data_IF_859727139484
#
_entry.id   IF_859727139484
#
_cell.length_a   1.000
_cell.length_b   1.000
_cell.length_c   1.000
_cell.angle_alpha   90.00
_cell.angle_beta   90.00
_cell.angle_gamma   90.00
#
_symmetry.space_group_name_H-M   'P 1'
#
loop_
_entity.id
_entity.type
_entity.pdbx_description
1 polymer ?
#
# COMPACT_ATOMS: atom_id res chain seq x y z
N UNK A 1 8.83 -43.60 26.38
CA UNK A 1 8.16 -42.74 25.36
C UNK A 1 9.12 -41.23 25.29
N UNK A 2 9.95 -41.33 24.15
CA UNK A 2 10.73 -40.68 23.25
C UNK A 2 9.84 -39.17 23.02
N UNK A 3 10.13 -38.43 24.04
CA UNK A 3 9.91 -37.39 23.98
C UNK A 3 10.97 -36.03 23.34
N UNK A 4 11.49 -36.21 22.05
CA UNK A 4 12.02 -35.28 20.90
C UNK A 4 11.58 -33.79 21.18
N UNK A 5 12.38 -33.03 21.00
CA UNK A 5 12.17 -31.36 21.34
C UNK A 5 11.44 -31.13 20.35
N UNK A 6 10.33 -30.46 20.55
CA UNK A 6 9.08 -29.88 19.22
C UNK A 6 10.36 -29.27 18.23
N UNK A 7 10.02 -28.92 17.00
CA UNK A 7 10.47 -28.25 15.84
C UNK A 7 10.43 -27.10 16.35
N UNK A 8 11.67 -26.25 16.41
CA UNK A 8 11.27 -24.28 16.53
C UNK A 8 10.37 -24.08 14.75
N UNK A 9 9.88 -23.41 15.33
CA UNK A 9 9.06 -22.62 14.43
C UNK A 9 9.92 -21.91 13.44
N UNK A 10 9.55 -22.11 12.00
CA UNK A 10 10.30 -21.41 11.15
C UNK A 10 10.30 -19.87 10.97
N UNK A 11 10.70 -19.02 11.27
CA UNK A 11 11.25 -17.61 10.90
C UNK A 11 10.26 -17.13 9.59
N UNK A 12 9.57 -16.39 9.95
CA UNK A 12 8.44 -15.68 8.60
C UNK A 12 9.48 -15.17 7.94
N UNK A 13 9.28 -14.95 6.87
CA UNK A 13 10.17 -14.80 5.74
C UNK A 13 9.73 -12.67 5.87
N UNK A 14 10.87 -12.25 5.74
CA UNK A 14 11.23 -11.00 5.66
C UNK A 14 9.96 -9.75 4.85
N UNK A 15 9.80 -9.11 5.19
CA UNK A 15 8.82 -7.92 4.30
C UNK A 15 9.32 -7.82 3.08
N UNK A 16 8.91 -7.14 2.11
CA UNK A 16 8.93 -6.77 0.63
C UNK A 16 9.15 -5.67 1.15
N UNK A 17 9.80 -4.76 0.13
CA UNK A 17 10.16 -3.45 0.71
C UNK A 17 10.21 -2.63 -0.67
N UNK A 18 9.09 -1.85 -0.64
CA UNK A 18 8.92 -0.88 -2.34
C UNK A 18 9.53 0.33 -2.09
N UNK A 19 8.79 1.06 -0.82
CA UNK A 19 9.66 1.95 -0.34
C UNK A 19 9.88 2.26 1.07
N UNK A 20 10.83 2.35 1.31
CA UNK A 20 11.89 1.95 2.85
C UNK A 20 11.24 3.07 3.93
N UNK A 21 11.58 4.35 3.35
CA UNK A 21 11.07 4.86 3.87
C UNK A 21 11.20 6.71 2.98
N UNK A 22 11.36 6.80 2.32
CA UNK A 22 11.61 7.71 0.64
C UNK A 22 9.92 8.13 0.84
N UNK A 23 10.36 9.39 0.88
CA UNK A 23 8.23 10.15 0.68
C UNK A 23 8.45 10.55 -0.53
N UNK A 24 7.19 9.86 -0.55
CA UNK A 24 6.73 10.38 -2.02
C UNK A 24 5.19 11.63 -2.07
N UNK A 25 5.55 12.31 -2.77
CA UNK A 25 4.59 13.36 -3.12
C UNK A 25 3.84 13.71 -3.99
N UNK A 26 2.41 13.44 -4.01
CA UNK A 26 1.61 13.48 -5.02
C UNK A 26 0.83 14.21 -5.36
N UNK A 27 0.39 15.24 -5.94
CA UNK A 27 -0.66 16.27 -5.98
C UNK A 27 -0.28 17.63 -6.85
N UNK A 28 -0.74 18.72 -7.14
CA UNK A 28 -0.39 19.88 -7.82
C UNK A 28 0.33 21.00 -7.19
N UNK A 29 0.35 20.95 -6.15
CA UNK A 29 0.70 22.17 -5.11
C UNK A 29 2.49 21.95 -5.78
N UNK A 30 2.63 23.44 -6.03
CA UNK A 30 3.88 23.92 -6.16
C UNK A 30 4.28 24.88 -4.89
N UNK A 31 4.39 24.36 -4.04
CA UNK A 31 5.06 24.80 -2.43
C UNK A 31 6.49 25.20 -2.49
N UNK A 32 7.01 26.13 -2.62
CA UNK A 32 8.59 26.17 -2.68
C UNK A 32 8.98 25.82 -1.70
N UNK A 33 10.64 25.36 -1.51
CA UNK A 33 11.03 24.85 0.02
C UNK A 33 10.35 25.48 1.10
N UNK A 34 10.28 25.34 2.26
CA UNK A 34 10.75 23.52 2.31
C UNK A 34 10.08 22.43 2.27
N UNK A 35 8.50 22.88 1.68
CA UNK A 35 7.74 22.02 1.43
C UNK A 35 7.97 20.83 0.38
N UNK A 36 7.48 19.34 0.51
CA UNK A 36 8.22 18.39 -0.23
C UNK A 36 8.10 18.73 -1.57
N UNK A 37 9.49 18.24 -2.32
CA UNK A 37 9.35 18.33 -4.26
C UNK A 37 8.34 17.35 -4.73
N UNK A 38 7.43 17.51 -5.55
CA UNK A 38 6.88 16.69 -6.42
C UNK A 38 7.43 15.19 -6.71
N UNK A 39 6.49 13.85 -6.50
CA UNK A 39 7.22 13.41 -7.02
C UNK A 39 7.80 12.98 -8.34
N UNK A 40 8.82 13.08 -8.57
CA UNK A 40 9.45 13.02 -10.41
C UNK A 40 9.45 14.17 -10.80
N UNK A 41 9.52 15.47 -10.22
CA UNK A 41 9.04 17.17 -10.35
C UNK A 41 8.08 17.03 -11.41
N UNK A 42 7.30 16.42 -11.44
CA UNK A 42 5.74 16.52 -12.60
C UNK A 42 4.92 17.37 -11.78
N UNK A 43 3.88 18.11 -12.22
CA UNK A 43 2.81 18.85 -12.22
C UNK A 43 1.88 18.93 -12.44
N UNK A 44 0.65 17.85 -12.42
CA UNK A 44 0.36 17.31 -11.71
C UNK A 44 1.09 15.86 -11.61
N UNK A 45 1.59 15.41 -9.99
CA UNK A 45 2.46 14.36 -9.63
C UNK A 45 0.69 13.57 -9.43
N UNK A 46 0.17 12.75 -10.63
CA UNK A 46 -0.95 11.83 -9.87
C UNK A 46 -0.96 10.59 -9.50
N UNK A 47 0.49 10.11 -9.65
CA UNK A 47 0.36 8.38 -9.23
C UNK A 47 1.56 8.45 -8.84
N UNK A 48 2.07 7.41 -8.21
CA UNK A 48 3.51 6.71 -8.06
C UNK A 48 3.34 5.29 -8.58
N UNK A 49 4.18 4.55 -8.68
CA UNK A 49 4.23 2.94 -9.19
C UNK A 49 5.51 2.74 -8.42
N UNK A 50 5.30 1.50 -7.68
CA UNK A 50 6.33 0.86 -7.09
C UNK A 50 6.13 -1.10 -7.73
N UNK A 51 7.40 -1.34 -8.42
CA UNK A 51 7.60 -3.00 -8.76
C UNK A 51 8.39 -3.51 -8.04
N UNK A 52 7.72 -5.02 -7.76
CA UNK A 52 8.47 -6.02 -7.06
C UNK A 52 8.48 -7.27 -7.80
N UNK A 53 9.32 -8.70 -7.09
CA UNK A 53 9.13 -9.64 -8.08
C UNK A 53 8.79 -10.59 -6.94
N UNK A 54 8.23 -11.30 -7.19
CA UNK A 54 7.79 -13.12 -6.31
C UNK A 54 8.20 -13.93 -6.94
N UNK A 55 8.71 -14.74 -6.00
CA UNK A 55 9.89 -15.81 -7.10
C UNK A 55 8.49 -17.34 -7.05
N UNK A 56 7.36 -17.28 -6.30
CA UNK A 56 6.31 -18.12 -6.44
C UNK A 56 4.91 -16.81 -6.22
N UNK A 57 3.94 -17.08 -6.18
CA UNK A 57 2.35 -16.89 -5.66
C UNK A 57 2.54 -17.02 -3.84
N UNK A 58 2.55 -16.55 -3.01
CA UNK A 58 2.01 -17.05 -1.45
C UNK A 58 1.06 -17.46 -1.59
N UNK A 59 1.15 -18.55 -1.00
CA UNK A 59 -0.24 -19.38 -0.22
C UNK A 59 -0.71 -19.17 0.68
N UNK A 60 -0.08 -18.16 1.58
CA UNK A 60 -0.90 -17.66 2.74
C UNK A 60 -1.21 -16.01 2.43
N UNK A 61 -2.12 -15.57 3.11
CA UNK A 61 -2.30 -13.86 3.03
C UNK A 61 -1.87 -13.30 3.15
N UNK A 62 -1.71 -12.45 2.13
CA UNK A 62 -1.14 -10.75 2.29
C UNK A 62 -1.06 -9.93 3.08
N UNK A 63 -0.54 -8.94 3.18
CA UNK A 63 -1.07 -7.24 3.32
C UNK A 63 0.09 -6.49 2.86
N UNK A 64 -0.54 -5.54 2.37
CA UNK A 64 0.14 -4.16 2.00
C UNK A 64 -0.35 -3.19 2.81
N UNK A 65 1.27 -2.99 3.83
CA UNK A 65 1.23 -1.64 4.20
C UNK A 65 1.98 -0.63 3.68
N UNK A 66 1.57 0.50 3.96
CA UNK A 66 1.77 2.13 3.55
C UNK A 66 1.23 3.00 4.87
N UNK A 67 2.59 4.22 5.10
CA UNK A 67 2.29 4.88 5.49
C UNK A 67 1.53 6.07 4.91
N UNK A 68 0.75 7.44 5.11
CA UNK A 68 0.05 8.25 4.36
C UNK A 68 -0.26 9.05 4.96
N UNK A 69 0.16 10.49 4.48
CA UNK A 69 -0.12 11.57 5.22
C UNK A 69 -0.81 12.72 4.44
N UNK A 70 -2.00 13.56 5.46
CA UNK A 70 -3.17 14.26 4.54
C UNK A 70 -3.84 14.05 3.21
N UNK A 71 -4.26 12.25 3.39
CA UNK A 71 -5.37 11.85 2.64
C UNK A 71 -6.48 12.80 2.99
N UNK A 72 -6.60 13.52 2.34
CA UNK A 72 -8.02 14.52 1.99
C UNK A 72 -9.27 14.63 1.19
N UNK A 73 -8.83 13.54 -0.06
CA UNK A 73 -10.51 12.83 -0.41
C UNK A 73 -10.57 11.25 -0.38
N UNK A 74 -12.06 10.41 -0.52
CA UNK A 74 -12.50 9.53 -0.55
C UNK A 74 -11.93 8.90 -2.39
N UNK A 75 -11.54 9.54 -3.39
CA UNK A 75 -11.64 9.20 -4.82
C UNK A 75 -10.06 8.40 -4.71
N UNK A 76 -8.79 8.32 -4.00
CA UNK A 76 -7.50 8.20 -3.74
C UNK A 76 -7.82 6.62 -3.64
N UNK A 77 -6.82 5.90 -4.95
CA UNK A 77 -6.92 4.40 -4.68
C UNK A 77 -5.71 4.08 -4.87
N UNK A 78 -5.32 3.00 -4.19
CA UNK A 78 -4.07 1.69 -3.89
C UNK A 78 -4.86 0.95 -5.28
N UNK A 79 -3.68 -0.01 -5.79
CA UNK A 79 -3.72 -0.74 -6.94
C UNK A 79 -2.73 -1.59 -7.11
N UNK A 80 -3.11 -2.45 -6.98
CA UNK A 80 -2.57 -3.83 -7.42
C UNK A 80 -2.27 -4.51 -8.88
N UNK A 81 -1.46 -4.68 -9.46
CA UNK A 81 -1.55 -5.16 -10.32
C UNK A 81 -2.69 -4.82 -11.41
N UNK A 82 -3.16 -3.47 -11.47
CA UNK A 82 -4.09 -2.64 -12.18
C UNK A 82 -5.38 -3.14 -11.63
N UNK A 83 -5.65 -4.18 -10.96
CA UNK A 83 -7.05 -3.71 -9.60
C UNK A 83 -6.55 -2.94 -8.57
N UNK A 84 -8.25 -2.26 -8.29
CA UNK A 84 -8.01 -1.55 -6.92
C UNK A 84 -7.87 -2.93 -5.66
N UNK A 85 -7.14 -2.30 -5.14
CA UNK A 85 -7.61 -3.32 -3.27
C UNK A 85 -8.81 -2.89 -2.61
N UNK A 86 -9.65 -3.81 -2.44
CA UNK A 86 -10.56 -3.55 -1.62
C UNK A 86 -10.64 -2.30 -0.27
N UNK A 87 -10.19 -1.66 -0.53
CA UNK A 87 -10.25 -0.25 0.14
C UNK A 87 -11.56 0.06 0.84
N UNK A 88 -12.14 0.10 2.22
CA UNK A 88 -12.83 0.90 3.09
C UNK A 88 -12.15 2.77 1.94
N UNK A 89 -13.08 3.69 2.05
CA UNK A 89 -12.40 5.41 1.58
C UNK A 89 -11.05 4.91 2.66
N UNK A 90 -9.58 5.55 2.14
CA UNK A 90 -8.88 5.83 2.98
C UNK A 90 -9.52 6.82 3.95
N UNK A 91 -9.16 6.68 5.39
CA UNK A 91 -9.17 7.25 6.62
C UNK A 91 -8.92 8.98 5.83
N UNK A 92 -10.33 9.69 6.24
CA UNK A 92 -9.95 11.26 5.92
C UNK A 92 -10.42 11.77 7.22
N UNK A 93 -9.62 13.39 6.76
CA UNK A 93 -10.03 14.42 7.83
C UNK A 93 -8.98 13.67 9.44
N UNK A 94 -7.88 14.51 9.91
CA UNK A 94 -7.55 14.55 10.95
C UNK A 94 -7.22 16.24 10.71
N UNK A 95 -6.33 16.41 9.45
CA UNK A 95 -5.80 17.85 8.98
C UNK A 95 -4.64 18.05 10.06
N UNK A 96 -4.09 16.89 10.94
CA UNK A 96 -3.08 16.70 11.63
C UNK A 96 -2.16 16.10 10.76
N UNK A 97 -0.79 16.71 10.89
CA UNK A 97 0.12 16.35 9.95
C UNK A 97 1.21 15.34 10.28
N UNK A 98 0.03 14.29 10.47
CA UNK A 98 0.28 12.70 11.27
C UNK A 98 0.49 12.22 10.34
N UNK A 99 1.20 10.68 10.44
CA UNK A 99 1.29 9.60 9.16
C UNK A 99 0.84 8.76 10.13
N UNK A 100 0.11 7.91 9.09
CA UNK A 100 -1.14 7.01 9.32
C UNK A 100 -1.13 5.59 8.88
N UNK A 101 -0.78 4.33 9.45
CA UNK A 101 -0.58 3.54 9.07
C UNK A 101 -2.12 2.78 8.18
N UNK A 102 -1.74 2.56 6.92
CA UNK A 102 -2.68 1.89 6.28
C UNK A 102 -1.88 0.52 6.09
N UNK A 103 -3.19 -0.25 5.93
CA UNK A 103 -2.59 -2.15 6.04
C UNK A 103 -3.82 -2.51 5.49
N UNK A 104 -3.25 -2.97 4.44
CA UNK A 104 -4.78 -3.37 3.14
C UNK A 104 -4.54 -4.84 3.14
N UNK A 105 -5.43 -5.46 2.85
CA UNK A 105 -5.68 -6.82 2.35
C UNK A 105 -5.52 -7.00 1.26
N UNK A 106 -4.73 -7.86 0.64
CA UNK A 106 -4.22 -8.03 -0.51
C UNK A 106 -4.94 -9.75 -1.12
N UNK A 107 -5.77 -9.45 -1.70
CA UNK A 107 -6.34 -10.78 -2.62
C UNK A 107 -5.53 -11.92 -2.95
N UNK A 108 -5.82 -12.98 -2.61
CA UNK A 108 -4.69 -14.09 -3.18
C UNK A 108 -4.64 -14.36 -4.52
N UNK A 109 -5.48 -14.16 -5.11
CA UNK A 109 -5.62 -13.80 -7.36
C UNK A 109 -4.97 -12.11 -7.80
N UNK A 110 -4.85 -11.78 -6.75
CA UNK A 110 -4.09 -9.96 -7.31
C UNK A 110 -2.41 -10.40 -7.29
N UNK A 111 -1.90 -11.27 -6.46
CA UNK A 111 -0.43 -11.47 -6.86
C UNK A 111 -0.49 -12.54 -7.99
N UNK A 112 1.01 -12.41 -8.22
CA UNK A 112 1.45 -13.26 -9.52
C UNK A 112 2.89 -13.48 -9.12
N UNK A 113 3.17 -15.06 -9.34
CA UNK A 113 4.84 -15.32 -9.45
C UNK A 113 5.46 -14.22 -10.83
N UNK A 114 6.62 -13.28 -10.66
CA UNK A 114 7.37 -12.82 -11.12
C UNK A 114 7.15 -11.35 -10.75
N UNK A 115 6.71 -10.55 -12.03
CA UNK A 115 6.77 -9.11 -11.39
C UNK A 115 5.50 -8.63 -11.21
N UNK A 116 5.64 -7.92 -9.88
CA UNK A 116 3.81 -7.11 -9.46
C UNK A 116 3.92 -5.95 -9.34
N UNK A 117 3.26 -4.83 -9.40
CA UNK A 117 2.91 -3.50 -9.34
C UNK A 117 2.35 -2.95 -8.48
N UNK A 118 2.31 -2.39 -7.74
CA UNK A 118 1.61 -1.25 -6.63
C UNK A 118 1.87 -0.03 -7.51
N UNK A 119 0.41 0.51 -7.69
CA UNK A 119 0.03 1.96 -7.97
C UNK A 119 -0.54 2.86 -6.88
N UNK A 120 -0.33 3.87 -6.34
CA UNK A 120 -1.18 5.14 -5.49
C UNK A 120 -1.15 5.78 -6.60
N UNK A 121 -2.96 6.50 -6.72
CA UNK A 121 -3.35 7.30 -7.35
C UNK A 121 -3.92 8.85 -6.39
N UNK A 122 -4.02 9.38 -6.92
CA UNK A 122 -4.97 10.46 -6.33
C UNK A 122 -5.53 10.98 -7.20
N UNK A 123 -6.79 11.83 -6.24
CA UNK A 123 -8.00 11.94 -6.98
C UNK A 123 -8.46 13.44 -7.17
N UNK A 124 -9.00 14.19 -7.89
CA UNK A 124 -9.80 15.20 -7.56
C UNK A 124 -9.72 15.71 -6.38
N UNK A 125 -9.40 16.85 -5.97
CA UNK A 125 -10.75 17.57 -4.86
C UNK A 125 -11.83 17.79 -4.84
N UNK A 126 -12.82 17.96 -4.11
CA UNK A 126 -14.69 17.92 -4.42
C UNK A 126 -14.22 19.18 -4.89
N UNK A 127 -15.52 19.64 -6.02
CA UNK A 127 -15.57 20.74 -6.58
C UNK A 127 -15.82 21.78 -5.61
N UNK A 128 -16.00 22.19 -4.58
CA UNK A 128 -16.32 23.16 -3.51
C UNK A 128 -14.64 23.65 -2.73
N UNK A 129 -13.22 22.40 -3.05
CA UNK A 129 -12.39 23.13 -2.61
C UNK A 129 -11.31 23.11 -3.81
N UNK A 130 -12.04 22.68 -4.87
CA UNK A 130 -10.87 23.21 -5.90
C UNK A 130 -10.62 24.73 -6.43
N UNK A 131 -9.52 24.93 -6.66
CA UNK A 131 -9.16 26.04 -6.95
C UNK A 131 -7.91 26.18 -8.51
N UNK A 132 -8.07 27.44 -9.30
CA UNK A 132 -8.27 27.46 -10.33
C UNK A 132 -7.08 26.59 -11.09
N UNK A 133 -6.05 26.26 -9.80
CA UNK A 133 -4.89 25.90 -10.60
C UNK A 133 -4.45 24.15 -9.69
N UNK A 134 -5.15 24.27 -8.57
CA UNK A 134 -4.95 23.44 -7.73
C UNK A 134 -6.15 22.38 -7.17
N UNK A 135 -6.53 21.32 -8.12
CA UNK A 135 -7.70 20.56 -8.35
C UNK A 135 -7.42 19.07 -8.33
N UNK A 136 -6.21 18.59 -7.62
CA UNK A 136 -5.65 16.89 -7.12
C UNK A 136 -5.68 17.09 -5.84
N UNK A 137 -6.12 15.95 -4.90
CA UNK A 137 -5.29 16.31 -3.38
C UNK A 137 -3.92 15.88 -3.21
N UNK A 138 -3.88 16.67 -2.22
CA UNK A 138 -2.16 16.69 -1.91
C UNK A 138 -1.76 14.92 -0.86
N UNK A 139 -1.26 14.60 -1.35
CA UNK A 139 -0.89 13.21 -0.87
C UNK A 139 0.52 12.64 -0.61
N UNK A 140 1.14 12.45 0.53
CA UNK A 140 2.42 11.92 0.75
C UNK A 140 2.56 10.38 1.67
N UNK A 141 3.20 9.91 0.49
CA UNK A 141 3.18 8.33 0.84
C UNK A 141 4.68 8.13 1.38
N UNK A 142 5.11 7.17 2.33
CA UNK A 142 6.22 6.43 2.86
C UNK A 142 6.13 5.05 3.33
N UNK A 143 6.98 4.09 3.49
CA UNK A 143 7.34 2.80 4.51
C UNK A 143 5.96 1.86 3.82
N UNK A 144 6.07 1.87 2.10
CA UNK A 144 5.68 0.79 1.52
C UNK A 144 6.09 -0.51 1.37
N UNK A 145 5.46 -1.55 2.14
CA UNK A 145 5.48 -2.68 2.41
C UNK A 145 4.87 -3.85 1.96
N UNK A 146 5.10 -5.24 1.46
CA UNK A 146 4.32 -6.26 1.25
C UNK A 146 4.99 -6.99 2.66
N UNK A 147 3.81 -8.12 3.26
CA UNK A 147 4.43 -8.52 4.23
C UNK A 147 3.11 -10.08 4.11
N UNK A 148 3.78 -11.00 5.03
CA UNK A 148 2.44 -11.96 5.38
C UNK A 148 1.24 -11.40 6.25
N UNK A 149 0.16 -11.89 6.08
CA UNK A 149 -1.20 -11.24 6.84
C UNK A 149 -0.48 -12.04 8.39
N UNK A 150 -0.16 -11.28 9.97
CA UNK A 150 -0.08 -11.86 11.13
C UNK A 150 -1.10 -12.63 11.23
N UNK A 151 -0.91 -14.16 11.83
CA UNK A 151 -1.81 -14.61 11.82
C UNK A 151 -2.29 -14.76 13.48
N UNK A 152 -3.17 -13.70 13.71
CA UNK A 152 -3.98 -13.51 15.09
C UNK A 152 -3.49 -15.29 16.21
N UNK A 153 -2.92 -15.02 17.32
CA UNK A 153 -2.40 -16.20 18.03
C UNK A 153 -3.26 -16.63 18.24
N UNK A 154 -2.97 -18.50 18.17
CA UNK A 154 -4.76 -18.89 18.14
C UNK A 154 -5.90 -19.05 17.15
N UNK A 155 -5.11 -18.03 15.85
CA UNK A 155 -6.39 -18.20 14.50
C UNK A 155 -5.73 -18.78 13.50
N UNK A 156 -6.34 -20.32 13.30
CA UNK A 156 -5.33 -20.97 11.84
C UNK A 156 -5.13 -19.55 10.68
N UNK A 157 -4.09 -19.61 9.88
CA UNK A 157 -3.91 -18.43 9.22
C UNK A 157 -4.57 -18.66 8.13
N UNK A 158 -5.34 -17.93 7.58
CA UNK A 158 -6.18 -18.44 6.32
C UNK A 158 -5.30 -18.05 4.88
N UNK A 159 -5.27 -19.86 4.65
CA UNK A 159 -4.39 -20.07 3.57
C UNK A 159 -5.46 -19.15 2.19
N UNK A 160 -4.83 -18.57 1.31
CA UNK A 160 -5.68 -18.61 -0.03
C UNK A 160 -5.74 -19.76 -0.06
N UNK A 161 -7.08 -20.11 -0.49
CA UNK A 161 -8.08 -21.51 -0.80
C UNK A 161 -7.16 -21.66 -1.98
N UNK A 162 -6.49 -22.62 -2.13
CA UNK A 162 -6.15 -23.47 -3.58
C UNK A 162 -7.18 -23.83 -4.31
N UNK A 163 -7.76 -23.11 -5.46
CA UNK A 163 -8.21 -23.41 -6.33
C UNK A 163 -7.87 -24.71 -7.22
N UNK A 164 -8.60 -25.86 -7.23
CA UNK A 164 -8.06 -27.41 -8.06
C UNK A 164 -7.33 -26.54 -9.50
N UNK A 165 -6.61 -26.63 -9.54
CA UNK A 165 -6.11 -26.47 -11.22
C UNK A 165 -7.15 -27.41 -11.92
N UNK A 166 -7.82 -27.09 -13.50
CA UNK A 166 -8.34 -27.54 -14.01
C UNK A 166 -7.71 -27.63 -15.30
#
# INVERSE_FOLDING_TARGET
>A
ANGGPAPTPAASPPPIVLAADTRVHLGDSELPPPWWPLYGGRNPSTSWRGGFYLRARPNEAQVLSLEVMQPNEYGNEVRLNGRRLNLRPLPTDDFTSQWLTLTLPVPCDQLRSGYNEVEVRISHLLPAYQQKRYVWDDLLIRNVRLHPAEGRPGTERTACANEPEG
#
